data_IF_377755530866
#
_entry.id   IF_377755530866
#
_cell.length_a   1.000
_cell.length_b   1.000
_cell.length_c   1.000
_cell.angle_alpha   90.00
_cell.angle_beta   90.00
_cell.angle_gamma   90.00
#
_symmetry.space_group_name_H-M   'P 1'
#
loop_
_entity.id
_entity.type
_entity.pdbx_description
1 polymer ?
#
# COMPACT_ATOMS: atom_id res chain seq x y z
N UNK A 1 22.25 -0.61 -9.48
CA UNK A 1 22.16 -1.59 -8.99
C UNK A 1 23.54 -2.07 -9.20
N UNK A 2 23.85 -3.01 -8.39
CA UNK A 2 25.40 -3.91 -8.95
C UNK A 2 25.21 -5.01 -10.11
N UNK A 3 25.89 -5.15 -10.69
CA UNK A 3 26.28 -6.23 -12.04
C UNK A 3 25.87 -7.55 -10.92
N UNK A 4 24.78 -8.04 -10.21
CA UNK A 4 24.73 -9.33 -9.55
C UNK A 4 24.28 -10.23 -10.95
N UNK A 5 24.52 -11.70 -10.85
CA UNK A 5 24.70 -12.44 -11.49
C UNK A 5 23.22 -12.83 -11.25
N UNK A 6 21.92 -12.55 -11.63
CA UNK A 6 20.80 -13.11 -11.96
C UNK A 6 20.63 -14.11 -12.12
N UNK A 7 21.52 -15.13 -12.89
CA UNK A 7 20.60 -16.61 -13.77
C UNK A 7 20.67 -17.57 -12.92
N UNK A 8 20.97 -17.72 -11.57
CA UNK A 8 20.93 -18.73 -10.65
C UNK A 8 19.84 -18.39 -9.19
N UNK A 9 19.28 -19.14 -8.54
CA UNK A 9 18.38 -19.29 -7.83
C UNK A 9 17.19 -18.29 -8.15
N UNK A 10 16.47 -18.05 -9.24
CA UNK A 10 15.13 -17.65 -9.71
C UNK A 10 13.97 -18.55 -9.58
N UNK A 11 14.04 -19.55 -9.41
CA UNK A 11 13.48 -20.52 -9.39
C UNK A 11 12.73 -20.90 -7.47
N UNK A 12 13.78 -20.19 -7.08
CA UNK A 12 13.87 -20.21 -5.57
C UNK A 12 12.98 -19.28 -4.97
N UNK A 13 13.76 -17.67 -5.88
CA UNK A 13 13.28 -16.49 -5.84
C UNK A 13 11.55 -16.31 -6.20
N UNK A 14 10.92 -16.96 -7.26
CA UNK A 14 9.69 -17.25 -7.59
C UNK A 14 8.85 -18.10 -6.50
N UNK A 15 9.34 -18.94 -5.68
CA UNK A 15 9.09 -20.20 -5.23
C UNK A 15 9.01 -19.14 -3.81
N UNK A 16 9.55 -18.52 -3.49
CA UNK A 16 9.37 -17.69 -2.13
C UNK A 16 7.76 -16.57 -2.73
N UNK A 17 8.52 -15.69 -3.45
CA UNK A 17 7.35 -14.62 -4.00
C UNK A 17 6.03 -15.18 -3.89
N UNK A 18 5.93 -16.34 -4.69
CA UNK A 18 4.32 -16.79 -5.35
C UNK A 18 3.75 -17.26 -4.11
N UNK A 19 3.66 -17.95 -2.59
CA UNK A 19 3.15 -18.10 -2.12
C UNK A 19 2.80 -17.22 -0.95
N UNK A 20 3.90 -16.16 -0.88
CA UNK A 20 3.55 -14.77 0.17
C UNK A 20 2.59 -13.58 -0.80
N UNK A 21 3.38 -13.62 -1.88
CA UNK A 21 1.68 -13.21 -2.36
C UNK A 21 0.51 -13.73 -2.66
N UNK A 22 0.33 -15.04 -2.52
CA UNK A 22 -0.86 -15.72 -2.81
C UNK A 22 -1.46 -15.44 -1.26
N UNK A 23 -0.86 -15.53 -0.05
CA UNK A 23 -1.15 -15.24 1.26
C UNK A 23 -1.91 -13.79 1.21
N UNK A 24 -0.67 -12.31 1.06
CA UNK A 24 -1.45 -11.77 1.38
C UNK A 24 -2.88 -11.35 0.36
N UNK A 25 -3.19 -11.70 -1.01
CA UNK A 25 -4.25 -11.65 -1.92
C UNK A 25 -5.40 -12.14 -0.93
N UNK A 26 -4.92 -13.33 -0.34
CA UNK A 26 -5.96 -14.38 0.16
C UNK A 26 -6.75 -13.43 1.34
N UNK A 27 -5.50 -12.92 2.11
CA UNK A 27 -5.85 -11.83 3.41
C UNK A 27 -6.70 -10.93 3.01
N UNK A 28 -6.19 -9.83 1.97
CA UNK A 28 -7.04 -8.71 2.11
C UNK A 28 -8.29 -8.88 1.04
N UNK A 29 -8.74 -10.08 0.64
CA UNK A 29 -10.34 -10.62 -0.08
C UNK A 29 -10.79 -11.07 1.24
N UNK A 30 -10.25 -11.99 2.09
CA UNK A 30 -11.00 -12.18 2.84
C UNK A 30 -11.69 -10.52 3.96
N UNK A 31 -10.45 -9.80 4.27
CA UNK A 31 -11.22 -8.27 4.29
C UNK A 31 -12.40 -7.54 3.36
N UNK A 32 -12.29 -7.71 2.24
CA UNK A 32 -13.61 -7.74 1.41
C UNK A 32 -14.48 -8.19 1.49
N UNK A 33 -14.46 -9.65 1.77
CA UNK A 33 -15.57 -10.45 1.93
C UNK A 33 -16.53 -10.38 3.77
N UNK A 34 -15.57 -10.02 4.81
CA UNK A 34 -16.09 -9.55 5.89
C UNK A 34 -16.53 -7.91 5.81
N UNK A 35 -15.80 -6.69 5.12
CA UNK A 35 -16.65 -5.41 4.77
C UNK A 35 -17.93 -5.75 4.37
N UNK A 36 -18.16 -6.54 3.45
CA UNK A 36 -19.24 -7.22 2.47
C UNK A 36 -20.36 -7.82 3.43
N UNK A 37 -20.13 -8.21 4.04
CA UNK A 37 -20.64 -9.05 5.63
C UNK A 37 -21.03 -8.14 6.89
N UNK A 38 -20.53 -6.69 7.03
CA UNK A 38 -21.01 -6.33 8.13
C UNK A 38 -21.66 -4.91 8.40
N UNK A 39 -22.32 -5.32 8.22
CA UNK A 39 -23.80 -3.76 8.13
C UNK A 39 -23.45 -2.29 8.99
N UNK A 40 -22.58 -3.05 10.10
CA UNK A 40 -22.09 -2.01 10.91
C UNK A 40 -20.80 -1.04 10.56
N UNK A 41 -20.33 -1.21 9.06
CA UNK A 41 -19.16 -1.01 8.23
C UNK A 41 -20.11 -0.64 7.24
N UNK A 42 -20.94 -0.60 7.15
CA UNK A 42 -21.70 0.68 5.36
C UNK A 42 -21.76 2.16 5.84
N UNK A 43 -20.44 2.37 6.33
CA UNK A 43 -20.41 3.64 6.43
C UNK A 43 -18.93 4.35 5.83
N UNK A 44 -18.80 5.68 5.80
CA UNK A 44 -17.59 6.62 4.95
C UNK A 44 -16.08 5.65 5.45
N UNK A 45 -15.93 4.97 6.26
CA UNK A 45 -14.93 4.80 6.50
C UNK A 45 -14.92 2.87 6.09
N UNK A 46 -15.35 2.24 6.24
CA UNK A 46 -16.11 0.76 5.28
C UNK A 46 -15.54 0.95 4.18
N UNK A 47 -16.29 2.04 3.05
CA UNK A 47 -16.13 2.46 1.55
C UNK A 47 -14.81 2.82 1.54
N UNK A 48 -14.03 3.55 2.16
CA UNK A 48 -12.52 3.68 2.29
C UNK A 48 -11.61 2.37 2.42
N UNK A 49 -11.92 1.69 3.38
CA UNK A 49 -11.07 0.43 3.92
C UNK A 49 -11.32 -1.03 2.31
N UNK A 50 -12.94 -0.69 1.61
CA UNK A 50 -12.87 -1.62 0.79
C UNK A 50 -12.26 -1.24 -0.17
N UNK A 51 -12.20 -0.05 -0.85
CA UNK A 51 -11.64 0.91 -1.73
C UNK A 51 -10.19 0.14 -1.77
N UNK A 52 -9.33 0.21 -0.62
CA UNK A 52 -8.18 0.06 -0.13
C UNK A 52 -7.42 -1.28 -0.28
N UNK A 53 -8.28 -2.33 0.75
CA UNK A 53 -8.14 -3.89 0.38
C UNK A 53 -8.65 -4.02 -1.18
N UNK A 54 -8.94 -3.49 -1.95
CA UNK A 54 -9.48 -4.13 -3.50
C UNK A 54 -8.34 -3.73 -4.25
N UNK A 55 -7.18 -2.77 -3.97
CA UNK A 55 -6.43 -2.49 -4.89
C UNK A 55 -5.09 -3.04 -4.11
N UNK A 56 -5.12 -3.00 -3.07
CA UNK A 56 -3.88 -4.34 -2.30
C UNK A 56 -4.01 -5.81 -2.84
N UNK A 57 -5.24 -6.20 -3.13
CA UNK A 57 -5.88 -7.13 -3.75
C UNK A 57 -5.07 -7.38 -5.22
N UNK A 58 -5.37 -6.70 -5.80
CA UNK A 58 -4.72 -6.19 -7.14
C UNK A 58 -3.29 -6.16 -7.48
N UNK A 59 -2.97 -5.54 -6.45
CA UNK A 59 -1.47 -5.45 -6.17
C UNK A 59 -0.64 -7.02 -6.00
N UNK A 60 -1.40 -7.98 -5.16
CA UNK A 60 -0.70 -9.20 -4.59
C UNK A 60 -1.13 -10.14 -5.70
N UNK A 61 -2.18 -9.58 -6.91
CA UNK A 61 -2.25 -10.72 -7.96
C UNK A 61 -1.50 -10.51 -8.82
N UNK A 62 -1.02 -9.49 -9.01
CA UNK A 62 -0.24 -8.98 -10.04
C UNK A 62 1.45 -9.63 -9.85
N UNK A 63 2.33 -10.03 -8.35
CA UNK A 63 3.14 -9.90 -7.66
C UNK A 63 3.59 -11.62 -7.92
N UNK A 64 2.03 -12.56 -7.31
CA UNK A 64 1.65 -13.64 -7.68
C UNK A 64 1.55 -13.95 -8.88
N UNK A 65 0.84 -13.90 -10.20
CA UNK A 65 0.40 -14.24 -11.43
C UNK A 65 0.77 -13.66 -12.23
N UNK A 66 1.84 -12.91 -12.14
CA UNK A 66 2.76 -12.28 -13.34
C UNK A 66 3.95 -11.94 -12.84
N UNK A 67 4.82 -11.68 -11.60
CA UNK A 67 5.89 -11.48 -11.20
C UNK A 67 7.09 -12.66 -10.79
N UNK A 68 6.44 -13.01 -10.28
CA UNK A 68 6.82 -14.07 -10.07
C UNK A 68 6.73 -15.29 -11.19
N UNK A 69 5.80 -15.65 -11.64
CA UNK A 69 5.77 -16.44 -12.68
C UNK A 69 6.86 -16.46 -14.10
N UNK A 70 7.26 -14.61 -14.39
CA UNK A 70 8.20 -14.62 -15.30
C UNK A 70 9.17 -14.73 -14.47
N UNK A 71 9.70 -14.99 -13.26
CA UNK A 71 10.67 -15.13 -12.67
C UNK A 71 11.14 -16.72 -12.53
N UNK A 72 10.48 -17.31 -12.26
CA UNK A 72 10.08 -19.07 -13.01
C UNK A 72 10.46 -19.52 -13.87
N UNK A 73 9.30 -18.52 -15.03
CA UNK A 73 9.47 -19.11 -16.45
C UNK A 73 10.51 -18.96 -17.52
N UNK A 74 10.68 -17.49 -17.13
CA UNK A 74 11.72 -16.97 -18.23
C UNK A 74 11.39 -16.86 -19.16
N UNK A 75 10.35 -16.35 -19.96
CA UNK A 75 10.05 -16.12 -21.32
C UNK A 75 10.03 -14.70 -21.82
N UNK A 76 10.74 -14.65 -22.89
CA UNK A 76 11.13 -13.17 -23.15
C UNK A 76 9.75 -12.87 -23.56
N UNK A 77 8.72 -12.99 -24.10
CA UNK A 77 7.75 -12.21 -23.98
C UNK A 77 7.24 -11.72 -22.65
N UNK A 78 6.92 -12.24 -21.51
CA UNK A 78 6.56 -11.82 -20.18
C UNK A 78 7.75 -10.47 -19.77
N UNK A 79 8.95 -10.05 -19.96
CA UNK A 79 9.87 -9.23 -20.09
C UNK A 79 9.38 -8.43 -21.11
N UNK A 80 8.98 -8.61 -22.57
CA UNK A 80 8.55 -7.25 -23.09
C UNK A 80 7.50 -6.84 -22.87
N UNK A 81 6.24 -7.55 -22.79
CA UNK A 81 5.21 -6.67 -21.42
C UNK A 81 4.82 -6.16 -20.24
N UNK A 82 6.51 -6.81 -19.36
CA UNK A 82 6.84 -6.36 -17.99
C UNK A 82 6.35 -4.60 -17.62
N UNK A 83 6.25 -4.07 -18.64
CA UNK A 83 6.40 -2.53 -18.23
C UNK A 83 5.03 -2.47 -18.12
N UNK A 84 3.90 -2.72 -18.88
CA UNK A 84 2.54 -2.57 -18.41
C UNK A 84 2.21 -3.24 -17.13
N UNK A 85 2.64 -4.15 -16.51
CA UNK A 85 2.47 -4.83 -14.89
C UNK A 85 3.16 -4.19 -14.35
N UNK A 86 4.08 -3.98 -14.87
CA UNK A 86 5.01 -2.96 -13.64
C UNK A 86 4.48 -1.54 -13.07
N UNK A 87 3.80 -1.35 -14.22
CA UNK A 87 3.33 0.15 -14.13
C UNK A 87 1.68 0.27 -13.10
N UNK A 88 0.86 -1.37 -13.66
CA UNK A 88 0.11 -1.56 -13.00
C UNK A 88 0.46 -1.42 -11.08
N UNK A 89 1.32 -2.27 -11.40
CA UNK A 89 1.63 -2.38 -9.78
C UNK A 89 1.74 -1.73 -8.93
N UNK A 90 2.82 -0.13 -9.81
CA UNK A 90 3.06 0.76 -9.31
C UNK A 90 1.85 1.62 -9.12
N UNK A 91 0.72 1.76 -9.74
CA UNK A 91 -0.21 2.31 -9.67
C UNK A 91 -1.38 2.31 -8.37
N UNK A 92 -1.12 0.21 -8.31
CA UNK A 92 -1.84 0.00 -7.45
C UNK A 92 -1.05 0.45 -6.11
N UNK A 93 -0.11 0.53 -6.12
CA UNK A 93 0.98 0.81 -4.95
C UNK A 93 0.06 2.10 -4.54
N UNK A 94 0.41 3.10 -5.45
CA UNK A 94 0.28 4.47 -4.96
C UNK A 94 -0.92 4.85 -4.85
N UNK A 95 -1.93 4.03 -5.09
CA UNK A 95 -3.68 3.81 -4.55
C UNK A 95 -3.83 3.75 -3.10
N UNK A 96 -3.40 2.53 -3.00
CA UNK A 96 -2.85 2.28 -1.44
C UNK A 96 -2.05 3.03 -0.04
N UNK A 97 -1.54 4.22 -0.50
CA UNK A 97 -0.76 5.05 -0.45
C UNK A 97 -2.11 5.66 -0.05
N UNK A 98 -2.45 6.85 -0.96
CA UNK A 98 -3.47 7.67 -1.34
C UNK A 98 -4.73 7.34 -0.27
N UNK A 99 -5.51 6.08 -0.30
CA UNK A 99 -6.01 5.49 0.37
C UNK A 99 -6.09 5.58 2.22
N UNK A 100 -4.66 5.64 2.64
CA UNK A 100 -4.40 5.34 3.91
C UNK A 100 -4.62 6.38 4.14
N UNK A 101 -4.11 7.94 3.35
CA UNK A 101 -4.18 9.61 3.65
C UNK A 101 -5.72 9.66 4.09
N UNK A 102 -6.39 8.95 3.42
CA UNK A 102 -8.03 9.26 2.97
C UNK A 102 -8.67 8.56 4.68
N UNK A 103 -8.16 7.58 4.99
CA UNK A 103 -8.60 6.83 5.85
C UNK A 103 -7.85 7.50 6.92
N UNK A 104 -6.98 8.24 7.15
CA UNK A 104 -6.76 9.27 8.27
C UNK A 104 -7.44 10.01 8.48
N UNK A 105 -7.74 11.17 7.45
CA UNK A 105 -7.97 11.95 7.57
C UNK A 105 -9.84 12.01 7.80
N UNK A 106 -10.48 10.65 7.38
CA UNK A 106 -11.70 10.34 7.56
C UNK A 106 -12.06 10.46 9.92
N UNK A 107 -10.60 9.30 10.05
CA UNK A 107 -10.42 9.09 11.17
C UNK A 107 -10.56 10.31 12.31
N UNK A 108 -9.67 11.18 11.75
CA UNK A 108 -9.33 12.48 12.48
C UNK A 108 -10.94 13.25 12.10
N UNK A 109 -11.43 13.79 11.26
CA UNK A 109 -12.62 14.31 11.34
C UNK A 109 -13.46 13.86 11.93
N UNK A 110 -13.58 12.47 12.44
CA UNK A 110 -14.49 11.46 13.23
C UNK A 110 -14.06 11.83 14.63
N UNK A 111 -13.02 11.69 15.10
CA UNK A 111 -12.76 12.42 16.31
C UNK A 111 -12.74 13.47 16.70
N UNK A 112 -11.96 14.93 15.89
CA UNK A 112 -12.04 15.92 16.56
C UNK A 112 -13.38 16.92 15.78
N UNK A 113 -14.37 16.66 14.47
CA UNK A 113 -15.38 17.63 14.17
C UNK A 113 -16.36 16.23 14.14
N UNK A 114 -16.89 15.53 15.57
CA UNK A 114 -18.09 14.25 15.52
C UNK A 114 -19.47 15.51 14.43
N UNK A 115 -19.40 16.28 14.87
CA UNK A 115 -20.54 16.89 14.47
C UNK A 115 -20.87 17.29 12.84
N UNK A 116 -19.54 17.60 12.12
CA UNK A 116 -19.48 17.51 10.71
C UNK A 116 -19.09 16.51 10.30
N UNK A 117 -18.39 15.14 10.82
CA UNK A 117 -19.11 14.20 10.51
C UNK A 117 -20.23 13.32 10.31
N UNK A 118 -20.74 13.23 11.83
CA UNK A 118 -22.02 12.85 11.27
C UNK A 118 -22.97 13.23 9.96
N UNK A 119 -22.81 14.61 9.78
CA UNK A 119 -23.43 15.48 8.54
C UNK A 119 -22.84 14.75 7.44
N UNK A 120 -21.65 14.43 7.35
CA UNK A 120 -20.96 14.13 5.64
C UNK A 120 -21.52 13.05 5.75
N UNK A 121 -21.72 12.03 6.91
CA UNK A 121 -21.98 10.29 6.44
C UNK A 121 -23.42 10.01 6.37
N UNK A 122 -24.44 11.30 6.87
CA UNK A 122 -26.14 11.69 5.98
C UNK A 122 -26.11 11.79 5.08
N UNK A 123 -25.18 12.61 4.53
CA UNK A 123 -25.02 13.09 2.93
C UNK A 123 -24.64 11.98 1.87
N UNK A 124 -23.61 11.37 2.30
CA UNK A 124 -23.04 9.92 1.85
C UNK A 124 -23.64 8.47 1.99
N UNK A 125 -24.93 8.63 2.83
CA UNK A 125 -26.02 7.22 2.85
C UNK A 125 -26.82 7.85 1.46
N UNK A 126 -27.00 9.12 1.44
CA UNK A 126 -27.80 9.11 -0.08
C UNK A 126 -27.47 9.64 -1.19
N UNK A 127 -26.13 9.39 -1.56
CA UNK A 127 -25.59 9.30 -3.20
C UNK A 127 -24.68 8.12 -2.41
N UNK A 128 -24.35 6.94 -3.87
CA UNK A 128 -23.77 6.15 -3.89
C UNK A 128 -22.49 6.30 -3.95
N UNK A 129 -21.81 6.51 -3.12
CA UNK A 129 -19.87 6.94 -3.33
C UNK A 129 -19.37 5.71 -3.80
N UNK A 130 -19.19 5.87 -4.64
CA UNK A 130 -18.44 6.17 -5.70
C UNK A 130 -17.79 7.21 -5.85
N UNK A 131 -16.43 8.07 -6.20
CA UNK A 131 -16.12 9.48 -6.46
C UNK A 131 -15.30 9.87 -5.62
N UNK A 132 -14.57 9.07 -4.53
CA UNK A 132 -12.91 9.42 -3.99
C UNK A 132 -12.05 8.93 -4.73
N UNK A 133 -11.72 7.57 -5.32
CA UNK A 133 -10.98 6.80 -6.10
C UNK A 133 -10.67 7.46 -7.60
N UNK A 134 -11.45 8.44 -7.93
CA UNK A 134 -11.25 9.52 -9.75
C UNK A 134 -10.60 10.11 -9.44
N UNK A 135 -10.34 10.77 -8.53
CA UNK A 135 -9.20 11.87 -8.95
C UNK A 135 -7.91 11.51 -8.91
N UNK A 136 -7.53 10.44 -8.74
CA UNK A 136 -6.09 9.96 -8.20
C UNK A 136 -5.06 9.16 -9.53
N UNK A 137 -5.92 8.78 -10.47
CA UNK A 137 -5.07 8.59 -11.96
C UNK A 137 -4.50 9.48 -12.75
N UNK A 138 -4.41 10.80 -11.79
CA UNK A 138 -3.93 11.96 -13.13
C UNK A 138 -2.45 12.55 -12.42
N UNK A 139 -2.13 12.28 -11.73
CA UNK A 139 -0.81 12.00 -11.11
C UNK A 139 0.02 11.40 -12.04
N UNK A 140 -0.48 9.80 -12.33
CA UNK A 140 0.10 8.88 -12.89
C UNK A 140 0.01 8.76 -14.15
N UNK A 141 -1.11 9.01 -14.96
CA UNK A 141 -1.15 9.48 -15.81
C UNK A 141 -0.09 10.31 -16.77
N UNK A 142 0.79 10.95 -15.81
CA UNK A 142 1.50 11.99 -16.40
C UNK A 142 3.10 11.12 -16.36
N UNK A 143 3.20 9.93 -15.83
CA UNK A 143 4.13 8.44 -15.86
C UNK A 143 4.29 8.14 -17.48
N UNK A 144 2.89 8.02 -18.05
CA UNK A 144 2.65 7.46 -19.27
C UNK A 144 3.62 8.21 -20.14
N UNK A 145 2.89 10.27 -20.37
CA UNK A 145 3.67 11.19 -21.11
C UNK A 145 4.75 10.78 -21.04
N UNK A 146 5.87 10.75 -20.36
CA UNK A 146 7.17 10.42 -20.13
C UNK A 146 8.43 9.96 -21.06
N UNK A 147 7.62 9.09 -21.75
CA UNK A 147 8.88 7.70 -21.78
C UNK A 147 9.62 7.10 -20.85
N UNK A 148 8.56 7.29 -19.36
CA UNK A 148 9.33 6.30 -18.58
C UNK A 148 8.71 4.99 -17.67
N UNK A 149 9.71 4.37 -17.77
CA UNK A 149 8.80 2.72 -17.72
C UNK A 149 9.57 2.05 -16.50
N UNK A 150 8.41 0.92 -15.46
CA UNK A 150 8.94 0.58 -14.08
C UNK A 150 8.43 -0.88 -14.92
N UNK A 151 9.93 -1.80 -15.33
CA UNK A 151 9.62 -3.03 -15.94
C UNK A 151 10.47 -3.67 -15.32
N UNK A 152 10.58 -4.76 -15.76
CA UNK A 152 11.37 -6.24 -14.93
C UNK A 152 12.68 -6.64 -15.93
N UNK A 153 13.92 -5.65 -15.72
CA UNK A 153 15.25 -6.00 -16.68
C UNK A 153 15.44 -7.60 -16.96
N UNK A 154 15.61 -7.86 -18.12
CA UNK A 154 15.69 -9.67 -18.74
C UNK A 154 16.35 -10.27 -17.61
N UNK A 155 15.95 -11.40 -17.15
CA UNK A 155 16.36 -11.83 -16.10
C UNK A 155 16.52 -11.49 -14.97
N UNK A 156 16.39 -10.40 -14.74
CA UNK A 156 16.29 -10.08 -13.14
C UNK A 156 15.06 -10.49 -12.65
N UNK A 157 14.58 -10.56 -11.00
CA UNK A 157 14.01 -10.49 -10.37
C UNK A 157 13.15 -9.15 -9.51
N UNK A 158 13.72 -7.82 -9.96
CA UNK A 158 13.20 -6.46 -9.28
C UNK A 158 12.66 -5.78 -10.56
N UNK A 159 11.49 -5.10 -10.26
CA UNK A 159 11.35 -3.90 -10.93
C UNK A 159 11.97 -2.97 -10.72
N UNK A 160 12.31 -2.06 -12.31
CA UNK A 160 13.13 -0.59 -11.99
C UNK A 160 12.57 0.34 -12.90
N UNK A 161 12.89 1.25 -12.34
CA UNK A 161 12.77 2.59 -13.36
C UNK A 161 14.09 2.50 -14.46
N UNK A 162 13.61 2.56 -15.46
CA UNK A 162 14.21 3.14 -16.63
C UNK A 162 15.50 3.72 -16.41
N UNK A 163 16.94 3.91 -16.92
CA UNK A 163 17.81 4.78 -16.14
C UNK A 163 17.84 5.51 -17.25
N UNK A 164 17.07 6.71 -17.06
CA UNK A 164 17.46 8.13 -17.60
C UNK A 164 17.27 9.35 -16.82
N UNK A 165 17.00 10.63 -16.90
CA UNK A 165 17.60 11.81 -15.76
C UNK A 165 15.39 11.93 -16.08
N UNK A 166 14.97 11.59 -16.89
CA UNK A 166 13.52 12.05 -16.75
C UNK A 166 12.87 11.21 -15.56
N UNK A 167 13.45 9.62 -15.50
CA UNK A 167 12.53 8.40 -14.93
C UNK A 167 13.54 9.10 -13.18
N UNK A 168 14.59 9.39 -13.69
CA UNK A 168 15.50 9.10 -12.13
C UNK A 168 14.02 10.50 -11.56
N UNK A 169 13.87 11.49 -11.87
CA UNK A 169 13.24 12.65 -11.69
C UNK A 169 11.29 11.90 -11.08
N UNK A 170 10.70 11.25 -11.49
CA UNK A 170 9.98 10.03 -11.36
C UNK A 170 10.11 9.82 -10.19
N UNK A 171 11.26 8.72 -10.18
CA UNK A 171 11.62 7.79 -9.02
C UNK A 171 11.60 8.63 -7.78
N UNK A 172 12.36 9.89 -7.94
CA UNK A 172 12.66 10.38 -6.67
C UNK A 172 11.49 11.58 -6.03
N UNK A 173 10.76 12.00 -7.28
CA UNK A 173 9.80 13.11 -6.54
C UNK A 173 8.33 12.59 -6.72
N UNK A 174 7.79 11.93 -7.64
CA UNK A 174 6.82 11.43 -8.07
C UNK A 174 6.57 9.99 -7.42
N UNK A 175 7.14 9.37 -6.90
CA UNK A 175 7.58 7.92 -6.04
C UNK A 175 7.84 8.58 -5.17
N UNK A 176 9.12 8.46 -4.14
CA UNK A 176 9.80 8.49 -3.35
C UNK A 176 9.28 9.89 -2.29
N UNK A 177 9.43 10.77 -2.65
CA UNK A 177 9.00 12.05 -1.94
C UNK A 177 7.28 12.17 -1.52
N UNK A 178 6.68 11.74 -2.55
CA UNK A 178 5.19 12.19 -2.12
C UNK A 178 5.16 10.77 -1.72
N UNK A 179 5.47 9.50 -1.71
CA UNK A 179 4.93 8.61 -0.58
C UNK A 179 5.42 8.82 0.53
N UNK A 180 6.88 9.52 0.75
CA UNK A 180 7.47 9.55 2.27
C UNK A 180 6.30 10.97 3.09
N UNK A 181 5.95 12.39 2.05
CA UNK A 181 5.27 12.79 2.55
C UNK A 181 3.69 12.26 2.97
N UNK A 182 3.01 11.65 2.42
CA UNK A 182 1.48 10.78 2.56
C UNK A 182 2.08 9.75 3.97
N UNK A 183 2.94 9.07 3.53
CA UNK A 183 3.35 8.49 5.19
C UNK A 183 3.82 9.47 6.25
N UNK A 184 3.84 10.60 6.15
CA UNK A 184 3.95 11.54 7.92
C UNK A 184 2.85 12.17 7.49
N UNK A 185 1.95 12.43 6.62
CA UNK A 185 0.57 13.03 6.73
C UNK A 185 0.06 11.64 7.58
N UNK A 186 -0.19 10.94 7.36
CA UNK A 186 -0.81 9.57 8.24
C UNK A 186 -0.45 9.59 9.76
N UNK A 187 0.77 9.66 9.89
CA UNK A 187 1.79 9.11 11.00
C UNK A 187 1.20 10.48 11.83
N UNK A 188 1.15 11.98 11.77
CA UNK A 188 0.68 12.99 12.32
C UNK A 188 -0.82 12.61 12.36
N UNK A 189 -1.67 12.32 11.66
CA UNK A 189 -3.60 12.33 11.69
C UNK A 189 -3.11 11.28 12.65
N UNK A 190 -3.18 9.96 12.68
CA UNK A 190 -3.14 9.37 13.48
C UNK A 190 -2.86 9.61 15.03
N UNK A 191 -1.26 10.05 14.98
CA UNK A 191 -0.77 10.34 16.30
C UNK A 191 -1.98 11.33 17.14
N UNK A 192 -2.56 12.73 16.40
CA UNK A 192 -2.87 13.18 16.80
C UNK A 192 -4.67 13.09 17.08
N UNK A 193 -5.19 12.08 16.50
CA UNK A 193 -6.17 11.16 17.10
C UNK A 193 -6.25 10.27 18.46
N UNK A 194 -5.45 9.22 18.02
CA UNK A 194 -4.70 8.93 19.61
C UNK A 194 -4.67 9.85 20.70
N UNK A 195 -3.80 11.04 20.77
CA UNK A 195 -4.22 11.48 21.68
C UNK A 195 -4.98 11.85 22.42
N UNK A 196 -5.80 12.60 21.16
CA UNK A 196 -7.03 12.91 21.36
C UNK A 196 -8.30 11.96 22.44
N UNK A 197 -8.30 10.62 21.63
CA UNK A 197 -9.05 9.90 21.94
C UNK A 197 -7.95 9.58 23.35
N UNK A 198 -7.25 9.15 24.07
CA UNK A 198 -6.70 9.12 24.76
C UNK A 198 -6.96 9.66 26.25
N UNK A 199 -6.58 11.74 25.78
CA UNK A 199 -7.95 12.34 26.57
C UNK A 199 -9.15 12.49 26.51
N UNK A 200 -9.67 11.91 26.30
CA UNK A 200 -10.89 11.97 26.29
C UNK A 200 -10.86 10.69 27.21
N UNK A 201 -10.44 9.64 26.92
CA UNK A 201 -10.94 8.56 27.72
C UNK A 201 -10.37 8.49 29.11
N UNK A 202 -9.23 9.21 29.18
CA UNK A 202 -8.76 9.21 30.89
C UNK A 202 -9.89 10.05 31.82
N UNK A 203 -10.75 10.40 31.35
CA UNK A 203 -12.17 11.95 31.55
C UNK A 203 -13.12 10.53 32.51
N UNK A 204 -13.45 9.76 31.99
CA UNK A 204 -14.52 8.49 31.87
C UNK A 204 -14.06 7.38 32.94
N UNK A 205 -15.42 6.83 33.84
CA UNK A 205 -14.64 5.70 34.48
C UNK A 205 -16.21 4.56 34.79
N UNK A 206 -16.45 4.44 33.30
CA UNK A 206 -17.41 3.34 32.94
C UNK A 206 -17.06 2.05 32.90
N UNK A 207 -17.29 0.66 33.09
CA UNK A 207 -16.90 -0.41 32.97
C UNK A 207 -16.95 -0.54 31.32
N UNK A 208 -18.40 -0.59 31.17
CA UNK A 208 -18.77 -0.84 30.31
C UNK A 208 -17.91 0.16 28.50
N UNK A 209 -17.22 1.20 28.93
CA UNK A 209 -16.40 1.71 27.87
C UNK A 209 -15.00 1.45 28.31
N UNK A 210 -14.58 0.74 29.11
CA UNK A 210 -13.61 -0.02 29.18
C UNK A 210 -13.18 -1.27 28.28
N UNK A 211 -14.50 -1.77 27.64
CA UNK A 211 -14.17 -2.76 26.61
C UNK A 211 -13.72 -2.37 25.61
N UNK A 212 -14.76 -1.36 25.63
CA UNK A 212 -14.90 -0.48 24.04
C UNK A 212 -13.57 0.47 23.67
N UNK A 213 -12.76 0.85 25.03
CA UNK A 213 -11.89 1.59 24.54
C UNK A 213 -10.18 0.15 24.07
N UNK A 214 -10.88 -0.63 24.93
CA UNK A 214 -9.57 -1.71 24.85
C UNK A 214 -9.47 -2.00 22.91
N UNK A 215 -10.57 -2.07 22.59
CA UNK A 215 -10.69 -2.31 20.88
C UNK A 215 -10.58 -0.91 20.14
N UNK A 216 -10.86 0.02 20.70
CA UNK A 216 -10.14 1.38 19.99
C UNK A 216 -8.65 1.73 20.17
N UNK A 217 -8.14 1.14 21.12
CA UNK A 217 -6.51 1.30 21.64
C UNK A 217 -5.42 -0.14 20.68
N UNK A 218 -6.38 -1.07 20.42
CA UNK A 218 -6.16 -2.17 19.19
C UNK A 218 -6.12 -1.45 18.20
N UNK A 219 -7.12 -0.63 17.55
CA UNK A 219 -7.26 -0.20 15.98
C UNK A 219 -5.98 0.99 16.08
N UNK A 220 -5.54 1.71 17.66
CA UNK A 220 -4.29 2.91 17.44
C UNK A 220 -3.22 2.08 17.05
N UNK A 221 -3.06 0.57 17.66
CA UNK A 221 -2.03 0.27 17.82
C UNK A 221 -1.63 -0.32 16.28
N UNK A 222 -2.58 -0.61 15.34
CA UNK A 222 -2.68 -1.43 14.31
C UNK A 222 -2.44 -0.37 12.98
N UNK A 223 -2.78 0.49 13.23
CA UNK A 223 -2.41 2.03 12.60
C UNK A 223 -1.02 2.24 12.56
N UNK A 224 -0.75 2.63 13.92
CA UNK A 224 1.05 2.95 14.23
C UNK A 224 2.37 1.65 13.78
N UNK A 225 1.84 0.79 13.74
CA UNK A 225 2.19 -0.51 13.06
C UNK A 225 2.69 -0.69 11.76
N UNK A 226 1.21 -0.15 11.13
CA UNK A 226 0.73 0.05 9.58
C UNK A 226 2.06 0.80 9.19
N UNK A 227 1.55 2.45 9.74
CA UNK A 227 2.82 3.28 9.41
C UNK A 227 4.44 2.71 9.36
N UNK A 228 4.59 2.03 10.75
CA UNK A 228 6.00 1.87 10.60
C UNK A 228 6.24 0.68 9.51
N UNK A 229 5.63 -0.20 9.10
CA UNK A 229 6.17 -1.17 7.90
C UNK A 229 6.07 0.06 6.43
N UNK A 230 5.15 0.41 6.45
CA UNK A 230 5.06 1.56 5.09
C UNK A 230 6.43 2.68 5.47
N UNK A 231 7.11 3.15 6.39
CA UNK A 231 8.69 3.92 6.23
C UNK A 231 9.61 2.95 6.53
N UNK A 232 9.40 1.61 6.82
CA UNK A 232 10.41 0.82 6.90
C UNK A 232 10.76 -0.12 5.39
N UNK A 233 9.63 -0.30 4.85
CA UNK A 233 9.61 -0.24 2.98
C UNK A 233 10.43 0.63 2.39
N UNK A 234 9.95 1.90 2.00
CA UNK A 234 10.51 3.26 1.31
C UNK A 234 11.90 3.22 2.04
N UNK A 235 12.31 3.16 3.01
CA UNK A 235 13.73 3.38 3.66
C UNK A 235 14.55 2.04 3.12
N UNK A 236 14.00 0.93 2.51
CA UNK A 236 14.55 -0.48 2.64
C UNK A 236 14.73 -0.38 0.83
N UNK A 237 13.58 0.06 0.53
CA UNK A 237 13.69 0.20 -1.21
C UNK A 237 14.73 1.31 -1.24
N UNK A 238 14.34 2.42 -1.14
CA UNK A 238 15.46 3.52 -2.09
C UNK A 238 16.50 3.92 -1.22
N UNK A 239 16.70 3.74 -0.46
CA UNK A 239 18.23 3.98 0.69
C UNK A 239 19.33 2.80 0.70
N UNK A 240 18.48 1.71 1.05
CA UNK A 240 18.99 0.61 1.60
C UNK A 240 19.32 -0.31 0.56
N UNK A 241 18.58 -0.22 -0.88
CA UNK A 241 18.84 -0.92 -1.98
C UNK A 241 19.84 -0.21 -2.82
N UNK A 242 20.50 0.35 -2.37
CA UNK A 242 21.95 1.19 -2.99
C UNK A 242 23.19 0.69 -2.35
N UNK A 243 22.76 0.15 -1.37
CA UNK A 243 24.06 -0.20 -0.53
C UNK A 243 23.91 -1.76 -0.39
N UNK A 244 23.07 -2.55 -1.08
CA UNK A 244 23.09 -3.77 -0.94
C UNK A 244 24.49 -4.47 -1.57
N UNK A 245 25.26 -5.67 -1.66
CA UNK A 245 25.71 -6.07 -2.07
C UNK A 245 25.63 -7.93 -2.16
N UNK A 246 24.11 -8.13 -2.58
CA UNK A 246 24.24 -9.54 -3.39
C UNK A 246 22.60 -9.18 -3.49
N UNK A 247 21.92 -9.93 -4.64
CA UNK A 247 21.03 -10.12 -5.29
C UNK A 247 19.80 -10.33 -4.32
N UNK A 248 20.09 -11.29 -3.29
CA UNK A 248 19.35 -11.87 -2.14
C UNK A 248 18.81 -10.19 -1.32
N UNK A 249 19.73 -9.69 -0.88
CA UNK A 249 19.63 -8.42 -0.29
C UNK A 249 18.89 -7.61 -0.92
N UNK A 250 19.23 -7.54 -2.76
CA UNK A 250 18.63 -6.42 -3.53
C UNK A 250 17.05 -6.98 -3.66
N UNK A 251 16.84 -8.16 -3.88
CA UNK A 251 14.99 -8.67 -3.62
C UNK A 251 14.34 -8.91 -2.64
N UNK A 252 14.95 -9.18 -1.58
CA UNK A 252 14.99 -8.88 -0.24
C UNK A 252 14.39 -7.45 0.39
N UNK A 253 14.85 -6.66 0.46
CA UNK A 253 14.96 -5.26 0.67
C UNK A 253 13.81 -3.93 -0.74
N UNK A 254 13.55 -5.01 -2.19
CA UNK A 254 12.72 -4.43 -3.19
C UNK A 254 11.67 -4.87 -3.04
N UNK A 255 11.76 -6.46 -3.71
CA UNK A 255 10.07 -6.87 -3.69
C UNK A 255 9.54 -7.21 -3.19
N UNK A 256 10.23 -8.02 -2.11
CA UNK A 256 9.59 -8.90 -0.76
C UNK A 256 9.28 -8.01 0.80
N UNK A 257 9.41 -7.12 0.63
CA UNK A 257 9.39 -5.70 1.68
C UNK A 257 8.24 -5.61 0.82
N UNK A 258 8.16 -5.02 -0.73
CA UNK A 258 6.74 -4.69 -1.06
C UNK A 258 5.84 -5.89 -0.88
N UNK A 259 6.22 -6.63 -0.98
CA UNK A 259 4.44 -7.39 -1.18
C UNK A 259 4.51 -8.13 0.20
N UNK A 260 5.42 -7.83 1.44
CA UNK A 260 4.59 -7.67 2.72
C UNK A 260 4.19 -6.12 3.17
N UNK A 261 4.48 -4.95 3.06
CA UNK A 261 3.45 -3.80 3.42
C UNK A 261 2.23 -4.48 2.87
N UNK A 262 1.66 -4.29 1.45
CA UNK A 262 0.36 -4.49 0.96
C UNK A 262 -0.27 -6.08 1.56
N UNK A 263 0.72 -7.10 1.70
CA UNK A 263 0.33 -7.82 2.37
C UNK A 263 -0.69 -7.94 3.78
N UNK A 264 0.27 -7.48 4.59
CA UNK A 264 -0.12 -7.09 5.69
C UNK A 264 -1.60 -6.13 6.15
N UNK A 265 -1.54 -5.43 4.86
CA UNK A 265 -2.82 -4.79 5.22
C UNK A 265 -4.42 -5.60 5.09
N UNK A 266 -4.40 -6.79 4.75
CA UNK A 266 -5.43 -7.63 4.63
C UNK A 266 -5.23 -8.42 6.05
#
# INVERSE_FOLDING_TARGET
>A
MGDFDWSQGYQLAAGILFPMALVGFLCNVSVVVFLNSMPSLKNSFGSLTFSQVSVDSVHQLLLAFFLAQTIYLRKDWMYEISHHFGFATLLAYQLCCLSHVCLSINRFVAVYAPLAYSKIQQSETNQSNLDLNLIEPIGILSTFSVDCWFYLPFGTWIYTFKDNPACNKVKWFGDFTLNSISVLIVAILDVACIIRVHGINMKQNDAVSAQRRSRELNLVYQAALQGIFFITELVTYFILSSYVQNKWQAYGLTTISWCLVNGMDG
#
